data_IF_178197871296
#
_entry.id   IF_178197871296
#
_cell.length_a   1.000
_cell.length_b   1.000
_cell.length_c   1.000
_cell.angle_alpha   90.00
_cell.angle_beta   90.00
_cell.angle_gamma   90.00
#
_symmetry.space_group_name_H-M   'P 1'
#
loop_
_entity.id
_entity.type
_entity.pdbx_description
1 polymer ?
#
# COMPACT_ATOMS: atom_id res chain seq x y z
N UNK A 1 -41.49 -0.68 12.71
CA UNK A 1 -40.72 -1.22 11.41
C UNK A 1 -39.36 -1.78 11.83
N UNK A 2 -38.90 -3.12 12.17
CA UNK A 2 -37.71 -3.44 13.06
C UNK A 2 -36.80 -2.86 11.82
N UNK A 3 -35.79 -1.96 12.01
CA UNK A 3 -34.80 -1.84 11.24
C UNK A 3 -34.01 -2.87 10.11
N UNK A 4 -33.78 -2.20 8.96
CA UNK A 4 -32.94 -2.96 7.74
C UNK A 4 -31.56 -2.33 7.85
N UNK A 5 -31.25 -3.47 7.55
CA UNK A 5 -29.29 -2.88 7.20
C UNK A 5 -29.25 -2.34 5.75
N UNK A 6 -28.07 -2.08 5.55
CA UNK A 6 -27.73 -1.64 4.32
C UNK A 6 -27.98 -2.91 3.20
N UNK A 7 -28.08 -2.51 1.49
CA UNK A 7 -28.64 -3.28 1.17
C UNK A 7 -27.82 -4.35 0.57
N UNK A 8 -26.65 -4.00 0.11
CA UNK A 8 -25.04 -4.64 0.06
C UNK A 8 -24.25 -4.47 0.57
N UNK A 9 -23.65 -5.83 1.44
CA UNK A 9 -22.55 -5.77 1.92
C UNK A 9 -21.08 -5.16 1.51
N UNK A 10 -21.18 -3.78 1.88
CA UNK A 10 -20.32 -2.99 0.71
C UNK A 10 -19.69 -2.04 1.84
N UNK A 11 -18.64 -2.17 2.26
CA UNK A 11 -18.18 -0.92 3.43
C UNK A 11 -16.93 -0.03 2.72
N UNK A 12 -17.19 1.25 3.23
CA UNK A 12 -15.95 2.37 2.45
C UNK A 12 -15.16 2.40 3.68
N UNK A 13 -13.98 2.42 3.08
CA UNK A 13 -13.21 3.26 4.31
C UNK A 13 -12.35 4.85 3.40
N UNK A 14 -12.25 5.57 4.21
CA UNK A 14 -11.07 6.94 3.80
C UNK A 14 -10.12 7.31 4.56
N UNK A 15 -8.90 7.32 4.02
CA UNK A 15 -7.72 8.18 4.58
C UNK A 15 -7.35 9.17 3.96
N UNK A 16 -6.89 10.34 5.04
CA UNK A 16 -6.50 11.71 4.66
C UNK A 16 -4.47 11.55 5.11
N UNK A 17 -3.33 11.45 4.76
CA UNK A 17 -2.12 11.38 4.53
C UNK A 17 -1.38 12.60 4.51
N UNK A 18 -1.10 12.86 5.51
CA UNK A 18 -0.11 14.52 4.94
C UNK A 18 1.54 14.31 4.88
N UNK A 19 1.64 14.49 3.78
CA UNK A 19 2.81 14.11 2.71
C UNK A 19 4.16 14.52 3.51
N UNK A 20 4.56 16.16 3.89
CA UNK A 20 5.57 16.17 4.65
C UNK A 20 5.46 15.44 6.09
N UNK A 21 4.75 15.10 6.68
CA UNK A 21 4.77 13.66 7.93
C UNK A 21 5.52 12.56 7.24
N UNK A 22 5.12 12.26 6.08
CA UNK A 22 5.96 10.86 5.56
C UNK A 22 7.36 11.67 4.77
N UNK A 23 7.53 12.19 4.64
CA UNK A 23 8.94 13.09 4.24
C UNK A 23 9.92 13.29 5.39
N UNK A 24 9.10 13.84 6.27
CA UNK A 24 9.56 13.87 7.46
C UNK A 24 10.49 12.36 8.35
N UNK A 25 9.59 11.37 8.37
CA UNK A 25 9.35 9.62 8.63
C UNK A 25 10.78 9.18 8.12
N UNK A 26 11.05 9.32 6.81
CA UNK A 26 11.98 8.57 5.90
C UNK A 26 13.34 9.29 6.14
N UNK A 27 13.31 11.03 6.27
CA UNK A 27 14.47 11.45 6.18
C UNK A 27 14.56 11.56 7.53
N UNK A 28 13.99 11.38 8.70
CA UNK A 28 14.85 11.66 9.89
C UNK A 28 16.18 10.95 10.16
N UNK A 29 17.17 11.92 10.81
CA UNK A 29 18.48 10.53 11.34
C UNK A 29 17.97 9.93 12.35
N UNK A 30 18.69 8.40 11.53
CA UNK A 30 18.79 7.43 12.74
C UNK A 30 19.15 7.92 13.97
N UNK A 31 18.35 7.52 15.21
CA UNK A 31 19.02 6.87 16.28
C UNK A 31 19.53 6.14 16.32
N UNK A 32 20.56 5.99 17.39
CA UNK A 32 21.90 5.14 17.24
C UNK A 32 21.70 3.63 17.27
N UNK A 33 20.60 3.02 17.97
CA UNK A 33 19.55 1.77 18.31
C UNK A 33 18.72 1.74 16.90
N UNK A 34 18.05 2.39 16.17
CA UNK A 34 17.24 2.11 15.09
C UNK A 34 18.05 2.00 13.37
N UNK A 35 18.81 1.40 12.84
CA UNK A 35 19.37 1.67 11.32
C UNK A 35 18.18 2.54 10.49
N UNK A 36 18.03 2.41 8.98
CA UNK A 36 17.66 3.21 7.96
C UNK A 36 16.16 3.60 8.42
N UNK A 37 15.75 4.73 8.85
CA UNK A 37 13.83 5.17 8.86
C UNK A 37 13.54 4.28 7.36
N UNK A 38 13.64 5.07 6.35
CA UNK A 38 13.40 4.81 4.59
C UNK A 38 12.96 2.78 5.07
N UNK A 39 13.53 2.15 5.24
CA UNK A 39 13.79 0.73 5.25
C UNK A 39 13.01 0.28 6.59
N UNK A 40 13.05 0.33 7.34
CA UNK A 40 11.80 0.12 8.42
C UNK A 40 10.42 0.86 8.04
N UNK A 41 10.19 1.88 7.12
CA UNK A 41 9.50 2.27 7.37
C UNK A 41 8.68 1.64 5.94
N UNK A 42 9.38 1.40 4.67
CA UNK A 42 9.09 0.46 3.59
C UNK A 42 8.84 -0.64 4.09
N UNK A 43 9.54 -1.67 5.07
CA UNK A 43 9.43 -3.14 5.63
C UNK A 43 8.17 -3.05 6.79
N UNK A 44 7.40 -1.84 6.87
CA UNK A 44 6.37 -1.54 8.01
C UNK A 44 5.20 -1.54 6.99
N UNK A 45 5.37 -0.65 5.78
CA UNK A 45 3.83 0.00 4.77
C UNK A 45 3.97 -1.29 3.87
N UNK A 46 5.25 -1.25 3.03
CA UNK A 46 5.22 -2.46 1.72
C UNK A 46 4.98 -3.48 1.96
N UNK A 47 4.46 -4.86 1.44
CA UNK A 47 4.83 -6.18 0.68
C UNK A 47 6.26 -5.99 -0.19
N UNK A 48 6.34 -7.22 0.34
CA UNK A 48 7.58 -7.12 -0.68
C UNK A 48 7.51 -7.27 -2.06
N UNK A 49 6.58 -7.39 -2.95
CA UNK A 49 5.91 -7.34 -4.37
C UNK A 49 6.28 -5.60 -4.50
N UNK A 50 5.17 -4.69 -3.77
CA UNK A 50 5.16 -3.34 -3.51
C UNK A 50 6.72 -2.41 -3.33
N UNK A 51 7.83 -3.65 -2.64
CA UNK A 51 8.95 -3.45 -2.63
C UNK A 51 10.04 -2.99 -3.63
N UNK A 52 9.86 -4.39 -4.56
CA UNK A 52 10.31 -4.66 -5.69
C UNK A 52 9.71 -3.50 -6.70
N UNK A 53 8.36 -3.32 -6.75
CA UNK A 53 7.67 -2.25 -7.76
C UNK A 53 8.32 -1.07 -7.33
N UNK A 54 8.36 -0.61 -6.59
CA UNK A 54 9.63 0.70 -5.63
C UNK A 54 10.85 1.13 -5.84
N UNK A 55 11.86 -0.19 -5.91
CA UNK A 55 12.88 0.00 -6.49
C UNK A 55 12.85 -0.15 -8.04
N UNK A 56 12.15 -0.39 -8.45
CA UNK A 56 11.85 -0.43 -9.41
C UNK A 56 11.43 1.27 -10.49
N UNK A 57 10.86 1.65 -9.94
CA UNK A 57 10.17 2.84 -9.99
C UNK A 57 11.38 4.11 -8.99
N UNK A 58 12.18 3.78 -8.00
CA UNK A 58 12.89 5.03 -7.61
C UNK A 58 14.15 4.27 -7.19
N UNK A 59 14.78 3.70 -7.91
CA UNK A 59 16.08 2.81 -7.64
C UNK A 59 16.40 2.63 -6.20
N UNK A 60 17.82 3.24 -6.06
CA UNK A 60 18.87 2.60 -5.41
C UNK A 60 18.24 3.86 -3.94
N UNK A 61 19.07 3.76 -2.79
CA UNK A 61 18.37 4.68 -1.82
C UNK A 61 19.31 6.15 -2.11
N UNK A 62 20.31 6.64 -2.69
CA UNK A 62 20.44 7.62 -3.20
C UNK A 62 20.01 8.54 -3.61
N UNK A 63 19.22 7.61 -5.16
CA UNK A 63 18.34 8.25 -6.08
C UNK A 63 16.99 8.33 -5.05
N UNK A 64 16.60 7.64 -4.15
CA UNK A 64 15.45 7.80 -3.22
C UNK A 64 15.50 9.17 -2.16
N UNK A 65 16.85 9.64 -1.64
CA UNK A 65 17.07 10.52 -1.16
C UNK A 65 17.07 11.81 -2.26
N UNK A 66 18.01 12.10 -3.34
CA UNK A 66 17.53 13.09 -4.28
C UNK A 66 16.33 13.30 -4.93
N UNK A 67 15.45 12.37 -4.75
CA UNK A 67 13.97 12.60 -5.01
C UNK A 67 13.07 12.19 -4.13
N UNK A 68 13.35 13.33 -2.98
CA UNK A 68 12.42 12.55 -1.65
C UNK A 68 11.05 13.49 -1.86
N UNK A 69 10.56 14.30 -2.34
CA UNK A 69 9.43 14.73 -2.67
C UNK A 69 8.54 13.59 -3.25
N UNK A 70 8.69 13.64 -4.19
CA UNK A 70 7.98 12.65 -5.06
C UNK A 70 8.03 11.40 -4.38
N UNK A 71 8.89 10.17 -3.53
CA UNK A 71 8.82 9.32 -2.88
C UNK A 71 7.91 9.36 -1.49
N UNK A 72 7.65 10.51 -1.05
CA UNK A 72 7.32 10.67 0.24
C UNK A 72 5.44 11.12 -0.38
N UNK A 73 5.19 11.56 -1.39
CA UNK A 73 3.83 11.74 -2.26
C UNK A 73 3.31 10.37 -2.34
N UNK A 74 4.34 9.62 -3.23
CA UNK A 74 3.77 8.50 -3.27
C UNK A 74 3.57 7.21 -2.13
N UNK A 75 4.98 7.48 -1.03
CA UNK A 75 4.71 6.47 -0.04
C UNK A 75 3.56 6.94 0.78
N UNK A 76 2.86 8.66 1.23
CA UNK A 76 1.83 9.14 1.59
C UNK A 76 0.17 8.54 0.73
N UNK A 77 0.56 7.99 -0.73
CA UNK A 77 -0.91 7.54 -1.40
C UNK A 77 -1.03 5.98 -0.93
N UNK A 78 0.53 5.20 -0.88
CA UNK A 78 0.52 3.93 -0.01
C UNK A 78 -0.48 4.02 1.08
N UNK A 79 0.02 4.53 2.02
CA UNK A 79 -0.43 5.08 3.29
C UNK A 79 -1.60 4.93 3.18
N UNK A 80 -2.23 6.04 2.06
CA UNK A 80 -3.40 6.43 2.87
C UNK A 80 -4.70 5.55 1.97
N UNK A 81 -4.14 4.49 0.95
CA UNK A 81 -4.84 3.57 0.26
C UNK A 81 -5.16 2.38 1.26
N UNK A 82 -3.33 1.82 1.82
CA UNK A 82 -3.75 1.13 3.00
C UNK A 82 -4.89 1.18 4.27
N UNK A 83 -4.85 2.65 4.77
CA UNK A 83 -5.64 2.51 5.82
C UNK A 83 -6.85 2.71 5.31
N UNK A 84 -7.20 3.35 4.22
CA UNK A 84 -8.44 3.30 3.71
C UNK A 84 -8.98 1.90 3.35
N UNK A 85 -8.23 0.99 3.05
CA UNK A 85 -8.53 -0.53 3.10
C UNK A 85 -8.80 -1.03 4.38
N UNK A 86 -8.17 -0.84 5.33
CA UNK A 86 -8.17 -1.16 6.65
C UNK A 86 -9.70 -0.82 7.62
N UNK A 87 -10.13 0.58 7.52
CA UNK A 87 -11.33 1.27 7.68
C UNK A 87 -12.14 0.30 6.94
N UNK A 88 -12.31 -0.26 5.99
CA UNK A 88 -13.25 -0.90 5.07
C UNK A 88 -13.47 -2.05 5.52
N UNK A 89 -12.05 -2.73 5.78
CA UNK A 89 -11.89 -4.32 6.60
C UNK A 89 -12.72 -4.40 7.58
N UNK A 90 -13.42 -5.46 7.79
CA UNK A 90 -13.70 -5.84 8.95
C UNK A 90 -13.46 -7.13 9.44
N UNK A 91 -12.57 -8.44 8.83
CA UNK A 91 -11.85 -9.17 8.88
C UNK A 91 -10.52 -9.03 9.38
N UNK A 92 -9.82 -7.57 9.31
CA UNK A 92 -8.15 -7.24 9.24
C UNK A 92 -8.80 -6.80 11.34
N UNK A 93 -8.24 -8.53 11.88
CA UNK A 93 -8.83 -8.18 13.30
C UNK A 93 -7.55 -6.88 13.99
N UNK A 94 -8.12 -5.98 15.15
CA UNK A 94 -7.83 -5.23 15.65
C UNK A 94 -5.86 -5.15 16.08
N UNK A 95 -5.24 -6.32 16.09
CA UNK A 95 -4.22 -6.82 16.74
C UNK A 95 -3.08 -7.46 15.39
N UNK A 96 -3.87 -7.41 14.54
CA UNK A 96 -3.24 -7.51 12.88
C UNK A 96 -2.17 -6.48 12.28
N UNK A 97 -0.94 -7.28 11.80
CA UNK A 97 0.16 -6.34 11.40
C UNK A 97 -0.86 -6.09 9.90
N UNK A 98 -1.43 -5.02 10.45
CA UNK A 98 -3.16 -5.24 9.07
C UNK A 98 -2.49 -4.50 7.61
N UNK A 99 -1.31 -3.49 7.32
CA UNK A 99 -0.36 -3.63 6.37
C UNK A 99 0.04 -4.64 5.60
N UNK A 100 0.19 -5.54 5.84
CA UNK A 100 0.67 -7.40 5.22
C UNK A 100 -0.02 -7.89 4.70
N UNK A 101 -1.28 -7.81 5.24
CA UNK A 101 -2.59 -8.03 4.73
C UNK A 101 -3.08 -7.31 3.26
N UNK A 102 -2.64 -6.04 3.47
CA UNK A 102 -3.07 -5.62 2.42
C UNK A 102 -1.98 -5.12 1.19
N UNK A 103 -2.29 -5.38 0.34
CA UNK A 103 -0.99 -4.73 -1.02
C UNK A 103 -2.25 -4.10 -2.01
N UNK A 104 -1.48 -2.99 -2.29
CA UNK A 104 -2.28 -1.87 -3.82
C UNK A 104 -1.27 -2.37 -4.81
N UNK A 105 -1.65 -3.02 -5.68
CA UNK A 105 -1.32 -3.69 -7.03
C UNK A 105 -1.07 -2.72 -7.44
N UNK A 106 0.32 -2.80 -8.27
CA UNK A 106 0.70 -2.20 -9.41
C UNK A 106 -0.19 -1.84 -10.60
N UNK A 107 -0.27 -0.89 -11.12
CA UNK A 107 -1.08 -0.46 -12.62
C UNK A 107 0.19 -1.50 -13.43
N UNK A 108 -0.34 -2.68 -13.19
CA UNK A 108 0.90 -3.46 -14.51
C UNK A 108 -0.21 -4.40 -14.89
N UNK A 109 -1.06 -4.55 -15.55
CA UNK A 109 -1.75 -5.04 -16.55
C UNK A 109 -0.68 -4.96 -17.53
N UNK A 110 -0.97 -6.10 -18.72
CA UNK A 110 0.41 -6.28 -19.60
C UNK A 110 0.57 -5.59 -20.44
N UNK A 111 -0.74 -5.01 -20.59
CA UNK A 111 -0.92 -3.54 -21.66
C UNK A 111 -0.58 -1.95 -21.18
N UNK A 112 0.71 -2.23 -21.59
CA UNK A 112 1.78 -0.78 -21.79
C UNK A 112 0.69 0.01 -22.79
N UNK A 113 -0.31 0.39 -22.97
CA UNK A 113 -1.30 1.54 -23.67
C UNK A 113 -0.77 2.92 -22.76
N UNK A 114 0.57 3.56 -22.95
CA UNK A 114 1.52 4.80 -22.40
C UNK A 114 0.66 6.05 -21.97
N UNK A 115 -0.69 5.93 -22.46
CA UNK A 115 -1.66 7.20 -22.41
C UNK A 115 -3.23 6.53 -21.15
N UNK A 116 -3.12 5.71 -20.79
CA UNK A 116 -4.33 5.28 -19.77
C UNK A 116 -3.77 5.07 -18.40
N UNK A 117 -4.21 5.93 -17.35
CA UNK A 117 -4.26 5.98 -16.51
C UNK A 117 -5.35 5.02 -15.60
N UNK A 118 -4.27 3.92 -14.99
CA UNK A 118 -5.16 2.51 -15.15
C UNK A 118 -5.42 3.16 -13.43
N UNK A 119 -6.53 2.52 -13.39
CA UNK A 119 -7.40 2.28 -11.70
C UNK A 119 -6.05 1.40 -11.15
N UNK A 120 -5.93 1.89 -9.10
CA UNK A 120 -5.28 0.97 -8.77
C UNK A 120 -5.95 0.03 -7.89
N UNK A 121 -6.07 -1.37 -7.91
CA UNK A 121 -6.63 -2.31 -7.22
C UNK A 121 -6.08 -2.75 -5.75
N UNK A 122 -6.76 -3.19 -4.71
CA UNK A 122 -6.32 -3.19 -3.41
C UNK A 122 -6.40 -4.80 -4.18
N UNK A 123 -5.87 -5.66 -2.97
CA UNK A 123 -5.93 -7.15 -2.61
C UNK A 123 -5.75 -7.06 -0.98
N UNK A 124 -6.84 -7.92 -0.69
CA UNK A 124 -6.90 -8.06 0.94
C UNK A 124 -6.71 -9.53 1.13
N UNK A 125 -5.59 -9.87 2.03
CA UNK A 125 -4.94 -11.17 2.12
C UNK A 125 -5.13 -11.61 2.88
N UNK A 126 -5.68 -12.92 2.96
CA UNK A 126 -6.26 -13.72 4.35
C UNK A 126 -5.04 -14.24 5.28
N UNK A 127 -4.20 -14.43 4.41
CA UNK A 127 -2.98 -14.67 5.29
C UNK A 127 -1.59 -13.20 4.69
N UNK A 128 -1.11 -12.79 5.72
CA UNK A 128 -0.32 -11.79 5.81
C UNK A 128 1.40 -12.52 4.52
N UNK A 129 1.54 -11.76 3.77
CA UNK A 129 2.52 -12.03 2.60
C UNK A 129 4.09 -12.19 3.97
N UNK A 130 4.34 -13.34 3.92
CA UNK A 130 5.95 -13.39 4.75
C UNK A 130 6.87 -12.77 4.16
N UNK A 131 8.02 -12.33 4.70
CA UNK A 131 9.02 -11.50 4.65
C UNK A 131 10.00 -12.40 3.92
N UNK A 132 10.30 -12.50 2.31
CA UNK A 132 11.08 -12.98 2.15
C UNK A 132 12.72 -12.51 2.37
N UNK A 133 13.45 -13.09 2.90
CA UNK A 133 15.20 -13.11 3.08
C UNK A 133 15.55 -12.50 1.86
N UNK A 134 16.23 -11.94 2.14
CA UNK A 134 16.81 -10.67 1.32
C UNK A 134 17.73 -11.64 -0.32
N UNK A 135 17.87 -12.67 -0.17
CA UNK A 135 18.57 -13.93 -1.06
C UNK A 135 17.22 -14.55 -2.04
N UNK A 136 15.86 -14.34 -1.51
CA UNK A 136 15.30 -14.86 -2.01
C UNK A 136 14.32 -13.61 -2.94
N UNK A 137 14.34 -12.34 -2.54
CA UNK A 137 13.82 -11.19 -2.94
C UNK A 137 14.76 -10.95 -4.60
N UNK A 138 16.12 -11.38 -4.53
CA UNK A 138 16.17 -10.91 -5.97
C UNK A 138 16.23 -12.48 -7.03
N UNK A 139 15.81 -13.24 -6.47
CA UNK A 139 15.76 -14.26 -7.32
C UNK A 139 14.21 -14.39 -8.06
N UNK A 140 13.20 -13.43 -7.92
CA UNK A 140 12.00 -13.68 -8.20
C UNK A 140 11.62 -13.21 -9.38
N UNK A 141 11.09 -14.46 -9.92
CA UNK A 141 10.30 -14.02 -11.27
C UNK A 141 9.08 -13.70 -10.84
N UNK A 142 8.38 -12.60 -12.30
CA UNK A 142 7.23 -11.86 -12.41
C UNK A 142 6.14 -12.70 -11.01
N UNK A 143 6.39 -11.49 -9.99
CA UNK A 143 5.39 -11.91 -8.84
C UNK A 143 3.71 -12.48 -9.69
N UNK A 144 3.59 -13.60 -9.30
CA UNK A 144 1.79 -13.90 -9.72
C UNK A 144 1.23 -13.68 -8.88
N UNK A 145 0.29 -12.37 -9.03
CA UNK A 145 -1.14 -12.37 -8.19
C UNK A 145 -2.34 -12.92 -8.02
N UNK A 146 -2.16 -13.69 -9.16
CA UNK A 146 -3.50 -14.83 -9.30
C UNK A 146 -3.64 -16.15 -8.43
N UNK A 147 -2.01 -16.18 -7.67
CA UNK A 147 -1.99 -17.19 -7.05
C UNK A 147 -2.26 -17.32 -5.60
N UNK A 148 -2.25 -15.93 -4.95
CA UNK A 148 -2.63 -15.32 -3.89
C UNK A 148 -4.03 -15.51 -3.20
N UNK A 149 -4.44 -15.89 -2.20
CA UNK A 149 -5.78 -16.00 -1.85
C UNK A 149 -6.07 -14.95 -0.96
N UNK A 150 -7.15 -14.03 -1.22
CA UNK A 150 -7.25 -12.83 -0.64
C UNK A 150 -8.99 -12.16 -1.43
N UNK A 151 -9.19 -10.83 -1.38
CA UNK A 151 -10.19 -10.75 -1.80
C UNK A 151 -9.81 -9.07 -2.19
N UNK A 152 -10.20 -8.90 -3.39
CA UNK A 152 -9.76 -7.40 -4.43
C UNK A 152 -10.99 -6.55 -3.69
N UNK A 153 -9.99 -5.51 -3.82
CA UNK A 153 -10.79 -4.00 -3.62
C UNK A 153 -10.82 -3.05 -4.34
N UNK A 154 -11.84 -2.23 -4.76
CA UNK A 154 -11.59 -0.90 -5.41
C UNK A 154 -10.83 0.12 -4.83
N UNK A 155 -10.00 1.09 -5.27
CA UNK A 155 -9.47 1.86 -4.41
C UNK A 155 -9.10 2.82 -5.23
N UNK A 156 -9.60 4.28 -5.17
CA UNK A 156 -8.61 5.88 -5.61
C UNK A 156 -7.81 6.35 -5.04
N UNK A 157 -6.73 7.07 -5.23
CA UNK A 157 -5.44 7.15 -4.70
C UNK A 157 -5.76 9.07 -5.40
N UNK A 158 -5.91 9.95 -4.71
CA UNK A 158 -5.69 11.16 -5.40
C UNK A 158 -4.57 12.20 -4.09
N UNK A 159 -4.21 13.33 -4.60
CA UNK A 159 -2.89 13.60 -4.47
C UNK A 159 -3.16 15.56 -4.59
N UNK A 160 -3.30 15.96 -3.45
CA UNK A 160 -3.49 17.83 -3.78
C UNK A 160 -2.78 18.57 -3.08
N UNK A 161 -1.83 19.32 -3.23
CA UNK A 161 -0.99 20.09 -2.41
C UNK A 161 -0.09 19.35 -1.48
N UNK A 162 0.20 19.33 -0.22
CA UNK A 162 0.62 18.11 0.84
C UNK A 162 -0.37 17.18 0.95
N UNK A 163 -1.15 16.76 0.97
CA UNK A 163 -2.01 15.36 1.28
C UNK A 163 -2.17 14.65 0.20
N UNK A 164 -2.05 13.39 0.69
CA UNK A 164 -2.43 12.16 -0.56
C UNK A 164 -3.86 12.02 0.52
N UNK A 165 -5.10 11.62 -0.44
CA UNK A 165 -6.17 10.97 -0.36
C UNK A 165 -6.20 9.95 -0.38
N UNK A 166 -7.00 8.61 -0.17
CA UNK A 166 -7.71 7.45 -0.78
C UNK A 166 -9.00 7.17 -0.18
N UNK A 167 -9.67 6.38 -1.16
CA UNK A 167 -11.35 5.57 -0.84
C UNK A 167 -11.11 4.41 -1.28
N UNK A 168 -11.31 3.65 -0.58
CA UNK A 168 -11.44 1.96 -0.26
C UNK A 168 -13.01 1.85 -0.81
N UNK A 169 -13.18 0.48 -1.31
CA UNK A 169 -14.79 0.27 -1.55
C UNK A 169 -14.56 -1.30 -1.42
N UNK A 170 -15.03 -1.93 0.06
CA UNK A 170 -14.37 -3.44 0.20
C UNK A 170 -15.57 -4.36 0.82
N UNK A 171 -15.86 -5.57 -0.30
CA UNK A 171 -16.88 -6.20 0.02
C UNK A 171 -17.13 -6.29 1.39
N UNK A 172 -17.97 -6.70 2.09
CA UNK A 172 -18.20 -7.50 3.22
C UNK A 172 -18.01 -9.04 3.49
N UNK A 173 -17.51 -9.48 4.15
CA UNK A 173 -17.61 -10.73 4.23
C UNK A 173 -19.18 -11.26 4.88
N UNK A 174 -19.51 -12.45 4.43
CA UNK A 174 -20.93 -12.73 4.96
C UNK A 174 -20.58 -13.90 5.77
#
# INVERSE_FOLDING_TARGET
MPLRPFPFPLRVGTDLCNVSRIRSLITQKPNSAKGPRLKAFLSKILTHPERAYFRGRFGNDESVFRNTDNVARFLAGRFAAKEACRKACDHLGIYTTGFKHIMILPVTTLDHSEHQSQRPQGLILHEALPELEKLEAAKQAAFNVEALDGQLCEISITHDGDFASAVALVPGMK
#
